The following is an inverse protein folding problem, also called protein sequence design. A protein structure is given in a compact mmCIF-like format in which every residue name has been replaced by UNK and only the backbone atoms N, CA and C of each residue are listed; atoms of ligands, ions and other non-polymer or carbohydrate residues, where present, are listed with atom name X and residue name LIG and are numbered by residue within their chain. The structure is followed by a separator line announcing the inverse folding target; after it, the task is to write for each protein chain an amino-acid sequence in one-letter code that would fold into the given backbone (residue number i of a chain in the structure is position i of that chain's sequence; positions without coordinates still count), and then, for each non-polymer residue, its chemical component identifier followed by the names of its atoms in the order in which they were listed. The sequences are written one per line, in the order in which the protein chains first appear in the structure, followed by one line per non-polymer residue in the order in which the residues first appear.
data_IF_117822763243
#
_entry.id   IF_117822763243
#
_cell.length_a   1.000
_cell.length_b   1.000
_cell.length_c   1.000
_cell.angle_alpha   90.00
_cell.angle_beta   90.00
_cell.angle_gamma   90.00
#
_symmetry.space_group_name_H-M   'P 1'
#
loop_
_entity.id
_entity.type
_entity.pdbx_description
1 polymer ?
#
# COMPACT_ATOMS: atom_id res chain seq x y z
N UNK A 1 -16.72 0.09 4.77
CA UNK A 1 -17.35 1.60 5.43
C UNK A 1 -17.88 2.23 4.21
N UNK A 2 -19.32 2.41 4.36
CA UNK A 2 -19.68 2.49 3.41
C UNK A 2 -20.42 4.13 3.94
N UNK A 3 -20.46 4.85 2.86
CA UNK A 3 -21.05 6.56 2.40
C UNK A 3 -22.35 6.41 1.27
N UNK A 4 -22.77 7.50 1.51
CA UNK A 4 -23.72 8.15 0.50
C UNK A 4 -23.03 8.18 -1.40
N UNK A 5 -21.40 7.92 -1.13
CA UNK A 5 -21.09 8.10 -2.49
C UNK A 5 -19.82 6.88 -2.60
N UNK A 6 -19.66 6.32 -1.31
CA UNK A 6 -18.72 4.91 -1.89
C UNK A 6 -19.00 3.93 -0.84
N UNK A 7 -18.71 2.40 -1.54
CA UNK A 7 -18.34 1.25 -0.43
C UNK A 7 -17.14 1.02 -0.75
N UNK A 8 -16.09 1.07 0.22
CA UNK A 8 -14.84 0.87 0.95
C UNK A 8 -14.57 -1.00 1.54
N UNK A 9 -14.04 -2.04 1.16
CA UNK A 9 -14.33 -3.13 1.86
C UNK A 9 -12.64 -3.45 2.16
N UNK A 10 -11.89 -3.97 3.47
CA UNK A 10 -11.21 -4.62 3.83
C UNK A 10 -11.18 -6.34 4.13
N UNK A 11 -10.59 -6.99 3.77
CA UNK A 11 -10.35 -8.18 4.74
C UNK A 11 -9.00 -8.89 4.97
N UNK A 12 -9.22 -9.28 6.44
CA UNK A 12 -7.94 -9.28 6.94
C UNK A 12 -7.47 -10.64 7.52
N UNK A 13 -6.51 -11.36 7.83
CA UNK A 13 -6.40 -12.69 8.71
C UNK A 13 -5.28 -12.02 9.84
N UNK A 14 -5.20 -13.15 10.62
CA UNK A 14 -4.14 -13.02 11.26
C UNK A 14 -3.34 -15.07 11.42
N UNK A 15 -2.36 -14.58 10.58
CA UNK A 15 -1.42 -15.56 10.96
C UNK A 15 -0.75 -16.62 12.11
N UNK A 16 -1.17 -17.57 12.41
CA UNK A 16 -0.45 -17.86 13.72
C UNK A 16 -0.07 -17.27 14.90
N UNK A 17 -1.86 -16.72 14.76
CA UNK A 17 -2.24 -15.96 15.75
C UNK A 17 -1.66 -14.52 15.94
N UNK A 18 -0.25 -14.18 15.60
CA UNK A 18 0.76 -13.27 15.49
C UNK A 18 0.81 -12.26 14.74
N UNK A 19 0.80 -12.63 13.52
CA UNK A 19 1.25 -11.86 11.61
C UNK A 19 -0.29 -11.38 11.23
N UNK A 20 -1.11 -10.01 11.28
CA UNK A 20 -1.87 -10.05 11.16
C UNK A 20 -1.32 -9.22 9.24
N UNK A 21 -2.99 -9.62 8.71
CA UNK A 21 -2.21 -9.20 7.09
C UNK A 21 -3.29 -9.11 6.41
N UNK A 22 -3.44 -7.95 5.38
CA UNK A 22 -4.57 -7.52 4.88
C UNK A 22 -4.72 -8.55 3.08
N UNK A 23 -5.49 -9.26 3.31
CA UNK A 23 -5.67 -10.81 2.02
C UNK A 23 -6.22 -9.66 1.27
N UNK A 24 -7.22 -8.59 0.82
CA UNK A 24 -8.23 -7.85 0.37
C UNK A 24 -8.28 -6.55 0.51
N UNK A 25 -8.80 -4.88 -0.68
CA UNK A 25 -8.65 -3.82 -0.16
C UNK A 25 -9.89 -4.07 -1.59
N UNK A 26 -10.73 -3.46 -1.53
CA UNK A 26 -12.33 -2.98 -2.84
C UNK A 26 -12.08 -4.40 -3.36
N UNK A 27 -11.54 -6.11 -2.74
CA UNK A 27 -11.76 -6.68 -3.88
C UNK A 27 -10.75 -7.22 -4.81
N UNK A 28 -9.32 -6.05 -4.13
CA UNK A 28 -7.96 -6.35 -5.20
C UNK A 28 -7.22 -7.43 -4.15
N UNK A 29 -6.90 -8.74 -4.10
CA UNK A 29 -6.39 -8.99 -3.65
C UNK A 29 -4.85 -9.07 -3.64
N UNK A 30 -4.44 -9.12 -2.25
CA UNK A 30 -3.18 -8.40 -1.84
C UNK A 30 -2.74 -9.13 -0.66
N UNK A 31 -1.29 -9.13 -0.67
CA UNK A 31 -0.73 -9.56 1.21
C UNK A 31 0.10 -8.15 1.65
N UNK A 32 -0.73 -7.37 2.67
CA UNK A 32 -0.12 -6.21 3.10
C UNK A 32 -0.12 -6.37 4.54
N UNK A 33 1.23 -5.69 5.09
CA UNK A 33 1.33 -5.66 6.83
C UNK A 33 0.90 -4.29 7.01
N UNK A 34 -0.55 -5.14 7.95
CA UNK A 34 -1.05 -3.27 8.35
C UNK A 34 -0.45 -2.81 9.62
N UNK A 35 1.23 -2.09 9.83
CA UNK A 35 2.28 -1.64 10.26
C UNK A 35 2.97 -0.55 9.81
N UNK A 36 3.22 -0.19 10.58
CA UNK A 36 4.40 1.25 10.08
C UNK A 36 3.51 2.15 9.12
N UNK A 37 4.69 2.64 8.43
CA UNK A 37 4.47 3.54 6.97
C UNK A 37 3.61 2.88 6.01
N UNK A 38 2.84 2.89 5.72
CA UNK A 38 2.32 2.28 4.80
C UNK A 38 1.65 3.46 3.97
N UNK A 39 1.45 3.19 2.42
CA UNK A 39 1.22 3.83 1.24
C UNK A 39 0.50 2.80 0.35
N UNK A 40 -0.95 3.17 -0.08
CA UNK A 40 -1.92 2.53 -0.69
C UNK A 40 -2.46 3.52 -2.07
N UNK A 41 -2.04 2.87 -3.53
CA UNK A 41 -1.94 3.58 -4.50
C UNK A 41 -2.89 2.79 -5.30
N UNK A 42 -4.03 3.32 -5.62
CA UNK A 42 -5.06 2.57 -6.92
C UNK A 42 -4.60 3.47 -8.16
N UNK A 43 -4.15 2.83 -9.32
CA UNK A 43 -3.84 3.43 -10.64
C UNK A 43 -4.54 2.30 -11.44
N UNK A 44 -3.79 2.77 -13.04
CA UNK A 44 -3.87 2.43 -14.33
C UNK A 44 -3.22 1.27 -14.57
N UNK A 45 -3.44 0.00 -14.70
CA UNK A 45 -2.64 -1.50 -14.64
C UNK A 45 -1.41 -0.69 -16.07
N UNK A 46 -0.59 -0.51 -16.56
CA UNK A 46 0.29 -0.04 -17.54
C UNK A 46 1.79 -0.22 -17.07
N UNK A 47 2.89 -0.54 -17.83
CA UNK A 47 4.21 -1.31 -18.03
C UNK A 47 4.71 0.48 -17.31
N UNK A 48 6.08 0.33 -16.37
CA UNK A 48 6.65 0.77 -16.05
C UNK A 48 5.98 1.87 -14.61
N UNK A 49 4.93 1.33 -14.23
CA UNK A 49 3.99 1.73 -12.85
C UNK A 49 4.97 1.48 -11.63
N UNK A 50 5.65 0.19 -11.41
CA UNK A 50 6.02 0.24 -10.15
C UNK A 50 7.59 0.84 -10.46
N UNK A 51 8.32 1.24 -11.34
CA UNK A 51 9.83 1.66 -11.68
C UNK A 51 9.67 2.95 -11.03
N UNK A 52 8.11 3.58 -11.63
CA UNK A 52 8.05 5.62 -11.30
C UNK A 52 8.30 5.07 -9.76
N UNK A 53 6.87 4.47 -9.04
CA UNK A 53 6.72 4.49 -7.14
C UNK A 53 8.52 3.99 -6.87
N UNK A 54 9.44 3.41 -7.10
CA UNK A 54 10.50 3.40 -7.14
C UNK A 54 11.58 4.13 -6.89
N UNK A 55 11.33 5.17 -7.78
CA UNK A 55 12.55 5.93 -8.38
C UNK A 55 11.84 7.02 -7.38
N UNK A 56 10.32 7.84 -7.48
CA UNK A 56 9.87 8.80 -6.79
C UNK A 56 10.44 8.28 -5.25
N UNK A 57 10.40 7.52 -4.27
CA UNK A 57 10.70 7.32 -3.02
C UNK A 57 12.32 7.28 -2.94
N UNK A 58 13.02 6.30 -4.03
CA UNK A 58 14.37 6.55 -3.67
C UNK A 58 15.00 7.89 -3.99
N UNK A 59 14.95 8.74 -4.86
CA UNK A 59 15.24 10.22 -5.20
C UNK A 59 15.16 10.90 -4.00
N UNK A 60 14.27 10.38 -2.97
CA UNK A 60 14.49 10.94 -1.50
C UNK A 60 14.80 10.45 -0.24
N UNK A 61 15.79 9.13 -0.98
CA UNK A 61 16.10 7.99 0.23
C UNK A 61 15.47 7.66 0.78
N UNK A 62 13.82 7.20 0.68
CA UNK A 62 12.96 6.66 1.42
C UNK A 62 13.18 4.92 0.85
N UNK A 63 13.49 4.56 2.05
CA UNK A 63 13.44 2.66 1.63
C UNK A 63 11.87 2.05 1.04
N UNK A 64 11.95 1.22 0.65
CA UNK A 64 10.26 0.18 0.60
C UNK A 64 10.51 -0.93 1.39
N UNK A 65 10.25 -1.47 2.68
CA UNK A 65 10.13 -2.19 3.11
C UNK A 65 9.46 -3.57 2.93
N UNK A 66 8.43 -3.31 2.15
CA UNK A 66 7.78 -4.28 1.14
C UNK A 66 6.87 -3.53 0.75
N UNK A 67 6.32 -4.48 -0.66
CA UNK A 67 5.27 -4.35 -1.61
C UNK A 67 4.57 -5.69 -2.56
N UNK A 68 3.23 -4.77 -2.12
CA UNK A 68 2.31 -5.56 -2.51
C UNK A 68 1.74 -5.00 -3.75
N UNK A 69 1.27 -5.98 -4.92
CA UNK A 69 0.74 -5.53 -6.22
C UNK A 69 -0.45 -6.39 -6.99
N UNK A 70 -1.63 -5.75 -6.90
CA UNK A 70 -2.82 -6.66 -7.16
C UNK A 70 -3.74 -5.92 -8.48
N UNK A 71 -3.75 -6.33 -9.28
CA UNK A 71 -4.55 -6.59 -10.73
C UNK A 71 -5.90 -6.67 -10.63
N UNK A 72 -6.59 -5.88 -11.30
CA UNK A 72 -7.80 -6.49 -11.74
C UNK A 72 -8.12 -6.18 -13.38
N UNK A 73 -7.79 -6.92 -14.15
CA UNK A 73 -7.76 -6.90 -15.28
C UNK A 73 -8.98 -6.77 -16.12
N UNK A 74 -10.07 -6.82 -15.99
CA UNK A 74 -11.36 -6.50 -16.13
C UNK A 74 -11.76 -4.67 -15.62
N UNK A 75 -10.95 -4.06 -15.05
CA UNK A 75 -11.32 -2.65 -14.64
C UNK A 75 -10.25 -2.04 -15.03
N UNK A 76 -9.03 -2.50 -16.09
CA UNK A 76 -7.60 -2.35 -16.22
C UNK A 76 -7.03 -1.10 -14.81
N UNK A 77 -7.52 -1.43 -14.09
CA UNK A 77 -6.80 -0.94 -12.79
C UNK A 77 -5.93 -2.20 -12.02
N UNK A 78 -5.21 -1.34 -10.88
CA UNK A 78 -4.42 -2.03 -10.01
C UNK A 78 -4.01 -1.29 -8.67
N UNK A 79 -3.85 -1.94 -7.58
CA UNK A 79 -3.89 -1.66 -6.54
C UNK A 79 -2.78 -1.88 -5.82
N UNK A 80 -1.65 -1.01 -5.72
CA UNK A 80 0.03 -1.12 -4.84
C UNK A 80 -0.63 -0.95 -3.49
N UNK A 81 0.40 -1.68 -2.39
CA UNK A 81 0.56 -0.90 -1.26
C UNK A 81 1.80 -1.65 -1.21
N UNK A 82 2.55 -0.13 -0.22
CA UNK A 82 4.14 -0.49 -0.35
C UNK A 82 4.00 0.07 1.61
N UNK A 83 4.84 -0.80 2.28
CA UNK A 83 5.44 -1.09 3.55
C UNK A 83 6.68 0.55 3.17
N UNK A 84 7.16 1.24 3.92
CA UNK A 84 8.02 2.34 4.11
C UNK A 84 8.77 1.69 5.10
N UNK A 85 10.10 1.98 5.53
CA UNK A 85 10.90 1.91 6.56
C UNK A 85 10.64 3.25 7.46
N UNK A 86 10.53 4.71 6.93
CA UNK A 86 10.33 5.67 7.13
C UNK A 86 8.99 6.67 6.21
N UNK A 87 8.55 7.66 7.05
CA UNK A 87 8.04 8.40 6.95
C UNK A 87 7.79 9.26 4.94
N UNK A 88 6.41 9.08 4.40
CA UNK A 88 6.62 9.37 3.27
C UNK A 88 6.22 10.79 3.11
N UNK A 89 7.31 11.93 3.11
CA UNK A 89 7.01 13.35 2.93
C UNK A 89 6.16 13.68 1.94
N UNK A 90 5.57 14.98 2.26
CA UNK A 90 4.49 15.58 1.71
C UNK A 90 4.90 15.53 -0.05
N UNK A 91 5.85 15.90 -0.30
CA UNK A 91 6.58 15.99 -1.56
C UNK A 91 6.66 14.85 -2.15
N UNK A 92 6.93 13.92 -2.07
CA UNK A 92 6.88 12.22 -2.61
C UNK A 92 5.44 11.94 -3.01
N UNK A 93 4.14 12.07 -1.57
CA UNK A 93 3.08 11.82 -2.26
C UNK A 93 2.46 12.67 -3.01
N UNK A 94 2.73 13.42 -3.26
CA UNK A 94 2.32 14.74 -4.23
C UNK A 94 2.92 14.51 -5.65
N UNK A 95 4.08 14.39 -5.70
CA UNK A 95 4.93 13.44 -7.17
C UNK A 95 4.29 12.34 -7.79
N UNK A 96 4.02 11.19 -6.83
CA UNK A 96 3.29 10.77 -6.91
C UNK A 96 1.20 10.53 -7.57
N UNK A 97 0.96 11.60 -6.58
CA UNK A 97 -0.22 11.74 -7.29
C UNK A 97 -0.32 12.42 -8.42
N UNK A 98 0.44 13.22 -8.87
CA UNK A 98 0.46 13.54 -10.36
C UNK A 98 0.95 12.88 -11.22
N UNK A 99 1.38 11.84 -11.47
CA UNK A 99 1.57 10.70 -12.18
C UNK A 99 -0.02 10.41 -12.70
N UNK A 100 -0.31 10.72 -14.38
CA UNK A 100 -1.42 10.61 -15.12
C UNK A 100 -2.02 9.63 -14.59
N UNK A 101 -1.35 8.35 -14.48
CA UNK A 101 -2.09 7.00 -14.55
C UNK A 101 -2.81 6.58 -12.87
N UNK A 102 -2.11 7.37 -11.88
CA UNK A 102 -2.39 7.68 -10.83
C UNK A 102 -3.91 7.80 -10.23
N UNK A 103 -4.55 6.97 -9.26
CA UNK A 103 -6.14 7.79 -9.40
C UNK A 103 -6.48 7.66 -7.97
N UNK A 104 -5.96 7.27 -6.66
CA UNK A 104 -5.91 7.73 -5.48
C UNK A 104 -4.47 7.66 -4.77
N UNK A 105 -3.67 8.01 -3.90
CA UNK A 105 -2.59 7.51 -2.87
C UNK A 105 -3.35 7.80 -1.43
N UNK A 106 -3.48 7.20 -0.14
CA UNK A 106 -3.24 6.89 0.71
C UNK A 106 -2.40 6.79 1.49
N UNK A 107 -1.66 7.71 2.26
CA UNK A 107 -0.83 7.62 3.51
C UNK A 107 -1.60 7.28 4.92
N UNK A 108 -1.08 6.60 5.22
CA UNK A 108 -1.09 5.88 6.66
C UNK A 108 -0.25 5.36 7.54
N UNK A 109 0.27 6.00 8.89
CA UNK A 109 1.04 5.40 9.94
C UNK A 109 -0.13 4.50 10.78
N UNK A 110 0.37 3.67 10.93
CA UNK A 110 -0.25 2.66 11.72
C UNK A 110 0.81 2.04 13.05
N UNK A 111 0.32 1.44 13.85
CA UNK A 111 0.66 1.39 14.84
C UNK A 111 1.65 -0.26 14.39
N UNK A 112 3.13 -0.11 15.16
CA UNK A 112 3.54 -0.86 15.19
C UNK A 112 3.35 -2.36 15.93
N UNK A 113 2.85 -3.41 15.14
CA UNK A 113 2.27 -5.02 15.34
C UNK A 113 3.38 -5.60 16.27
N UNK A 114 3.62 -5.70 17.22
CA UNK A 114 4.41 -6.23 18.05
C UNK A 114 5.54 -7.42 17.77
N UNK A 115 6.59 -6.91 17.57
CA UNK A 115 7.55 -8.26 17.22
C UNK A 115 7.40 -8.96 18.54
N UNK A 116 7.49 -10.09 18.07
CA UNK A 116 7.86 -11.27 19.52
C UNK A 116 8.44 -10.58 20.79
N UNK A 117 8.08 -10.67 21.95
CA UNK A 117 8.76 -10.97 23.02
C UNK A 117 9.88 -12.44 23.02
N UNK A 118 11.50 -11.40 22.52
CA UNK A 118 12.25 -12.00 22.58
C UNK A 118 12.34 -13.59 22.72
N UNK A 119 12.96 -14.16 21.66
CA UNK A 119 13.06 -15.37 21.79
C UNK A 119 14.30 -15.61 22.69
N UNK A 120 14.35 -16.32 24.03
CA UNK A 120 15.18 -16.39 24.48
C UNK A 120 15.92 -17.94 24.43
#
# INVERSE_FOLDING_TARGET
LQTDRMKRTVVGTIFGNKFPRILSIDGFRMELKPEGHVVIILNEDRPGVLGRYGTAFGNRNINIADLTFSRKKRSGLALVGVNLDEEATPEVLEEIRQLGFVRDVHYLHLPELLADEQEE
#
